data_IF_052968289218
#
_entry.id   IF_052968289218
#
_cell.length_a   1.000
_cell.length_b   1.000
_cell.length_c   1.000
_cell.angle_alpha   90.00
_cell.angle_beta   90.00
_cell.angle_gamma   90.00
#
_symmetry.space_group_name_H-M   'P 1'
#
loop_
_entity.id
_entity.type
_entity.pdbx_description
1 polymer ?
#
# COMPACT_ATOMS: atom_id res chain seq x y z
N UNK A 1 3.41 10.97 17.57
CA UNK A 1 2.74 9.92 17.16
C UNK A 1 3.69 9.99 15.87
N UNK A 2 3.96 8.16 15.59
CA UNK A 2 4.76 7.89 14.26
C UNK A 2 3.90 7.12 13.74
N UNK A 3 3.39 7.08 12.55
CA UNK A 3 2.35 5.84 11.88
C UNK A 3 3.42 5.78 10.50
N UNK A 4 3.26 4.04 9.96
CA UNK A 4 4.05 3.38 9.17
C UNK A 4 2.55 3.17 8.15
N UNK A 5 2.71 4.28 6.65
CA UNK A 5 1.83 3.15 6.11
C UNK A 5 1.70 2.22 5.10
N UNK A 6 3.21 1.41 5.02
CA UNK A 6 3.58 0.43 4.77
C UNK A 6 3.98 -0.67 5.19
N UNK A 7 3.09 -1.62 5.39
CA UNK A 7 3.45 -2.97 6.49
C UNK A 7 3.15 -4.07 5.89
N UNK A 8 3.38 -5.49 5.59
CA UNK A 8 3.07 -6.82 5.06
C UNK A 8 3.00 -7.99 6.33
N UNK A 9 2.03 -7.80 7.50
CA UNK A 9 2.62 -8.74 7.95
C UNK A 9 1.53 -10.21 7.43
N UNK A 10 2.28 -11.37 7.71
CA UNK A 10 1.78 -12.33 7.07
C UNK A 10 1.73 -13.67 8.13
N UNK A 11 0.92 -14.70 7.98
CA UNK A 11 0.75 -15.71 8.62
C UNK A 11 1.29 -16.79 7.99
N UNK A 12 1.43 -16.38 6.48
CA UNK A 12 1.80 -17.72 5.55
C UNK A 12 3.35 -17.79 5.17
N UNK A 13 4.56 -18.87 5.26
CA UNK A 13 5.90 -18.59 4.97
C UNK A 13 5.54 -19.39 3.31
N UNK A 14 5.55 -18.45 2.80
CA UNK A 14 5.44 -17.81 1.02
C UNK A 14 7.08 -18.48 0.50
N UNK A 15 7.64 -18.10 -0.64
CA UNK A 15 8.84 -18.25 -1.31
C UNK A 15 9.39 -17.33 -1.20
N UNK A 16 9.17 -16.50 -1.26
CA UNK A 16 10.32 -15.04 -0.46
C UNK A 16 10.38 -15.14 0.88
N UNK A 17 9.72 -15.51 2.11
CA UNK A 17 9.99 -15.92 3.28
C UNK A 17 10.96 -17.20 3.67
N UNK A 18 10.83 -18.83 3.03
CA UNK A 18 11.20 -19.64 3.01
C UNK A 18 12.83 -19.41 3.73
N UNK A 19 13.79 -18.48 3.44
CA UNK A 19 14.93 -18.81 4.16
C UNK A 19 14.67 -18.42 5.33
N UNK A 20 14.01 -17.80 5.65
CA UNK A 20 13.61 -17.30 7.27
C UNK A 20 13.00 -18.22 8.28
N UNK A 21 12.47 -19.39 7.59
CA UNK A 21 11.72 -20.83 7.91
C UNK A 21 10.80 -20.14 8.56
N UNK A 22 10.41 -19.31 9.00
CA UNK A 22 9.15 -18.42 9.78
C UNK A 22 8.73 -16.91 9.13
N UNK A 23 6.67 -17.31 9.41
CA UNK A 23 6.01 -16.23 8.82
C UNK A 23 6.53 -14.94 9.60
N UNK A 24 6.61 -13.47 9.26
CA UNK A 24 6.50 -12.53 9.87
C UNK A 24 5.39 -12.00 9.98
N UNK A 25 4.62 -12.25 11.11
CA UNK A 25 3.31 -12.49 11.50
C UNK A 25 3.19 -11.54 12.48
N UNK A 26 2.32 -10.94 12.58
CA UNK A 26 1.79 -9.70 13.41
C UNK A 26 2.48 -9.46 14.50
N UNK A 27 2.90 -10.61 15.59
CA UNK A 27 3.39 -10.45 16.74
C UNK A 27 4.81 -9.92 16.26
N UNK A 28 5.76 -10.59 15.45
CA UNK A 28 7.06 -10.07 15.18
C UNK A 28 6.90 -8.77 14.48
N UNK A 29 5.73 -8.34 13.65
CA UNK A 29 5.62 -7.23 13.08
C UNK A 29 5.29 -6.61 14.12
N UNK A 30 4.86 -6.50 15.83
CA UNK A 30 4.58 -5.47 16.33
C UNK A 30 5.63 -5.31 17.72
N UNK A 31 6.82 -6.26 17.50
CA UNK A 31 8.13 -6.34 18.25
C UNK A 31 8.86 -5.37 17.55
N UNK A 32 8.61 -5.18 15.66
CA UNK A 32 9.41 -4.29 15.14
C UNK A 32 9.05 -3.06 15.08
N UNK A 33 7.56 -2.72 15.30
CA UNK A 33 7.33 -1.24 15.36
C UNK A 33 7.59 -0.56 16.96
N UNK A 34 7.60 -1.53 17.44
CA UNK A 34 8.40 -1.40 19.40
C UNK A 34 9.85 -0.81 18.74
N UNK A 35 10.45 -1.03 18.67
CA UNK A 35 11.84 -0.29 18.58
C UNK A 35 12.69 -1.52 19.40
N UNK A 36 13.35 0.15 20.22
CA UNK A 36 13.79 1.24 19.98
C UNK A 36 14.35 1.70 19.13
N UNK A 37 13.77 2.90 18.46
CA UNK A 37 14.55 3.90 17.18
C UNK A 37 15.19 5.12 17.83
N UNK A 38 16.05 5.44 17.27
CA UNK A 38 17.01 6.91 17.79
C UNK A 38 16.63 7.32 17.21
N UNK A 39 15.37 8.42 17.48
CA UNK A 39 15.56 10.27 16.51
C UNK A 39 15.59 11.00 17.60
N UNK A 40 16.32 11.47 16.98
CA UNK A 40 16.90 13.29 17.47
C UNK A 40 17.90 12.88 18.97
N UNK A 41 18.69 11.32 19.14
CA UNK A 41 18.87 11.11 20.42
C UNK A 41 18.00 10.78 21.58
N UNK A 42 16.36 10.56 20.87
CA UNK A 42 15.52 10.16 21.99
C UNK A 42 14.84 8.56 21.40
N UNK A 43 14.42 7.72 22.18
CA UNK A 43 13.52 6.70 21.92
C UNK A 43 12.72 7.20 21.55
N UNK A 44 12.72 6.07 20.29
CA UNK A 44 10.72 6.50 19.73
C UNK A 44 10.65 4.95 19.38
N UNK A 45 8.85 4.69 18.95
CA UNK A 45 8.63 3.31 18.60
C UNK A 45 7.57 3.84 17.33
N UNK A 46 7.47 3.33 16.67
CA UNK A 46 6.39 3.47 15.18
C UNK A 46 5.02 3.20 16.42
N UNK A 47 3.87 3.92 16.51
CA UNK A 47 2.73 3.98 17.04
C UNK A 47 1.64 2.91 16.70
N UNK A 48 1.65 3.26 15.13
CA UNK A 48 0.34 2.61 14.55
C UNK A 48 0.97 2.16 13.26
N UNK A 49 0.49 1.43 12.10
CA UNK A 49 1.15 1.01 10.91
C UNK A 49 -0.52 0.45 9.64
N UNK A 50 0.00 0.93 8.63
CA UNK A 50 -1.01 0.46 7.85
C UNK A 50 -0.53 -0.84 7.29
N UNK A 51 -1.50 -2.09 7.66
CA UNK A 51 -1.18 -3.44 7.34
C UNK A 51 -2.01 -3.69 5.91
N UNK A 52 -1.43 -4.59 4.99
CA UNK A 52 -1.86 -5.25 4.11
C UNK A 52 -0.86 -6.69 3.69
N UNK A 53 -1.64 -8.01 2.96
CA UNK A 53 -1.62 -9.14 2.48
C UNK A 53 0.36 -8.39 2.00
N UNK A 54 1.06 -9.17 2.11
CA UNK A 54 2.41 -8.92 1.43
C UNK A 54 2.17 -9.59 -0.11
N UNK A 55 2.74 -8.61 -1.39
CA UNK A 55 2.84 -9.33 -2.43
C UNK A 55 3.05 -10.81 -2.78
N UNK A 56 2.56 -11.27 -3.78
CA UNK A 56 3.26 -12.77 -4.13
C UNK A 56 2.48 -14.30 -3.27
N UNK A 57 1.69 -13.43 -2.29
CA UNK A 57 0.56 -14.58 -2.12
C UNK A 57 -0.01 -14.96 -2.59
N UNK A 58 -0.61 -16.75 -2.74
CA UNK A 58 -1.45 -17.48 -3.50
C UNK A 58 -2.75 -16.36 -4.22
N UNK A 59 -3.04 -15.18 -3.35
CA UNK A 59 -4.31 -14.45 -4.30
C UNK A 59 -4.18 -13.81 -5.53
N UNK A 60 -2.85 -13.97 -5.77
CA UNK A 60 -2.10 -13.66 -7.28
C UNK A 60 -2.77 -14.80 -8.29
N UNK A 61 -2.21 -15.72 -7.98
CA UNK A 61 -2.03 -17.29 -9.08
C UNK A 61 -3.33 -17.02 -9.44
N UNK A 62 -4.20 -17.10 -8.13
CA UNK A 62 -5.68 -17.97 -8.89
C UNK A 62 -6.78 -16.66 -8.80
N UNK A 63 -6.41 -15.46 -9.10
CA UNK A 63 -6.87 -13.64 -9.42
C UNK A 63 -8.03 -13.96 -10.41
N UNK A 64 -8.38 -15.07 -11.57
CA UNK A 64 -8.99 -15.23 -11.91
C UNK A 64 -10.23 -16.08 -11.53
N UNK A 65 -10.35 -16.47 -10.24
CA UNK A 65 -10.87 -17.45 -9.46
C UNK A 65 -11.86 -17.54 -8.73
N UNK A 66 -11.29 -16.00 -7.98
CA UNK A 66 -11.55 -15.74 -6.58
C UNK A 66 -13.01 -14.79 -6.83
N UNK A 67 -13.93 -15.23 -6.66
CA UNK A 67 -15.34 -14.42 -6.17
C UNK A 67 -15.30 -13.70 -5.00
N UNK A 68 -16.00 -13.05 -4.36
CA UNK A 68 -16.07 -12.73 -3.03
C UNK A 68 -16.07 -13.19 -2.08
N UNK A 69 -15.81 -14.25 -1.65
CA UNK A 69 -15.70 -15.07 -0.83
C UNK A 69 -14.03 -15.32 -0.64
N UNK A 70 -13.12 -15.82 -1.62
CA UNK A 70 -11.84 -15.83 -2.08
C UNK A 70 -11.48 -14.76 -1.27
N UNK A 71 -11.67 -13.04 -2.18
CA UNK A 71 -11.30 -12.11 -1.56
C UNK A 71 -11.36 -11.61 0.11
N UNK A 72 -12.19 -12.37 0.27
CA UNK A 72 -12.41 -12.19 1.90
C UNK A 72 -11.71 -13.27 2.86
N UNK A 73 -11.55 -14.28 2.32
CA UNK A 73 -10.24 -15.44 2.70
C UNK A 73 -8.81 -14.75 2.94
N UNK A 74 -8.67 -13.98 1.32
CA UNK A 74 -7.12 -13.45 1.40
C UNK A 74 -6.99 -12.37 2.34
N UNK A 75 -7.69 -11.76 2.64
CA UNK A 75 -7.98 -10.78 3.60
C UNK A 75 -8.26 -10.64 5.08
N UNK A 76 -8.87 -12.22 5.53
CA UNK A 76 -9.05 -12.74 6.92
C UNK A 76 -8.02 -12.59 8.00
N UNK A 77 -6.74 -12.41 7.41
CA UNK A 77 -5.74 -12.27 8.55
C UNK A 77 -5.32 -10.72 8.83
N UNK A 78 -5.41 -10.10 7.87
CA UNK A 78 -5.70 -8.45 7.93
C UNK A 78 -6.36 -8.40 8.93
N UNK A 79 -7.85 -8.91 8.40
CA UNK A 79 -8.82 -8.28 9.33
C UNK A 79 -8.78 -8.68 10.90
N UNK A 80 -8.60 -9.50 11.04
CA UNK A 80 -7.93 -10.56 12.31
C UNK A 80 -7.23 -9.51 12.98
N UNK A 81 -6.34 -8.86 12.35
CA UNK A 81 -5.06 -8.51 13.29
C UNK A 81 -5.57 -6.85 13.73
N UNK A 82 -6.22 -6.33 12.10
CA UNK A 82 -6.69 -4.85 12.66
C UNK A 82 -7.85 -4.84 14.05
N UNK A 83 -8.72 -6.37 14.25
CA UNK A 83 -9.52 -6.06 15.77
C UNK A 83 -8.73 -6.55 16.75
N UNK A 84 -7.65 -7.68 16.26
CA UNK A 84 -6.50 -8.01 17.45
C UNK A 84 -6.36 -6.89 18.22
N UNK A 85 -5.54 -5.63 17.46
CA UNK A 85 -4.44 -4.29 17.74
C UNK A 85 -5.25 -3.35 17.12
N UNK A 86 -6.80 -3.01 17.36
CA UNK A 86 -6.68 -1.49 16.86
C UNK A 86 -6.21 -0.23 16.98
N UNK A 87 -5.43 0.00 17.89
CA UNK A 87 -4.55 0.92 18.44
C UNK A 87 -2.89 0.87 18.02
N UNK A 88 -3.13 -0.30 17.30
CA UNK A 88 -2.09 -0.58 16.39
C UNK A 88 -1.52 -0.85 14.68
N UNK A 89 -2.75 -1.10 14.50
CA UNK A 89 -3.06 -1.71 12.91
C UNK A 89 -4.22 -0.76 12.46
N UNK A 90 -3.99 -0.68 10.90
CA UNK A 90 -4.87 0.65 10.50
C UNK A 90 -5.06 -1.16 9.35
N UNK A 91 -6.11 -1.42 8.95
CA UNK A 91 -6.33 -2.38 7.81
C UNK A 91 -5.89 -1.54 6.26
N UNK A 92 -5.64 -2.04 5.27
CA UNK A 92 -5.69 -1.57 3.77
C UNK A 92 -5.35 -2.85 3.22
N UNK A 93 -6.71 -2.70 2.45
CA UNK A 93 -7.17 -3.93 1.11
C UNK A 93 -6.34 -3.73 0.03
N UNK A 94 -6.23 -4.92 -0.01
CA UNK A 94 -5.32 -5.09 -0.99
C UNK A 94 -6.42 -5.25 -2.99
N UNK A 95 -6.30 -4.19 -3.60
CA UNK A 95 -7.34 -4.53 -4.35
C UNK A 95 -6.83 -5.25 -6.20
N UNK A 96 -7.33 -6.20 -6.43
CA UNK A 96 -6.90 -6.79 -8.10
C UNK A 96 -7.90 -6.97 -8.68
N UNK A 97 -8.04 -5.78 -9.83
CA UNK A 97 -9.04 -5.95 -10.86
C UNK A 97 -9.45 -6.92 -11.57
N UNK A 98 -8.54 -7.78 -11.13
CA UNK A 98 -8.63 -9.28 -12.23
C UNK A 98 -9.59 -10.40 -11.53
N UNK A 99 -9.98 -9.93 -10.03
CA UNK A 99 -10.75 -10.60 -9.28
C UNK A 99 -12.43 -10.32 -9.56
N UNK A 100 -12.83 -9.44 -10.65
CA UNK A 100 -13.81 -8.87 -10.79
C UNK A 100 -14.32 -7.67 -10.48
N UNK A 101 -14.07 -6.24 -11.29
CA UNK A 101 -13.58 -4.71 -10.57
C UNK A 101 -15.22 -4.48 -9.40
N UNK A 102 -16.61 -5.08 -9.90
CA UNK A 102 -17.37 -5.43 -8.79
C UNK A 102 -17.20 -5.96 -8.12
N UNK A 103 -16.87 -7.07 -7.75
CA UNK A 103 -16.99 -7.82 -6.28
C UNK A 103 -15.71 -7.31 -6.02
N UNK A 104 -14.57 -6.79 -6.01
CA UNK A 104 -13.09 -6.30 -5.26
C UNK A 104 -13.82 -4.93 -4.81
N UNK A 105 -14.62 -4.34 -5.58
CA UNK A 105 -15.14 -2.93 -4.62
C UNK A 105 -16.37 -3.03 -3.66
N UNK A 106 -16.75 -4.32 -3.85
CA UNK A 106 -18.00 -4.80 -2.72
C UNK A 106 -16.99 -5.12 -1.88
N UNK A 107 -16.56 -5.85 -1.95
CA UNK A 107 -15.59 -6.50 -0.81
C UNK A 107 -14.71 -5.61 -0.15
N UNK A 108 -14.14 -4.56 -0.64
CA UNK A 108 -13.55 -3.38 -0.34
C UNK A 108 -14.44 -2.63 0.75
N UNK A 109 -15.66 -2.13 -0.26
CA UNK A 109 -16.96 -1.50 0.90
C UNK A 109 -17.15 -2.26 2.27
N UNK A 110 -17.21 -3.76 1.90
CA UNK A 110 -17.38 -4.52 3.30
C UNK A 110 -16.10 -4.03 4.45
N UNK A 111 -14.86 -4.26 3.93
CA UNK A 111 -14.18 -4.53 5.22
C UNK A 111 -13.79 -2.74 5.77
N UNK A 112 -14.11 -1.66 4.97
CA UNK A 112 -14.27 -0.62 5.66
C UNK A 112 -15.25 -0.22 6.65
N UNK A 113 -16.39 -1.16 6.55
CA UNK A 113 -17.69 -1.07 7.27
C UNK A 113 -17.33 -1.80 8.42
N UNK A 114 -17.09 -3.15 8.15
CA UNK A 114 -16.95 -4.26 9.34
C UNK A 114 -15.55 -4.03 10.15
N UNK A 115 -14.38 -3.48 9.23
CA UNK A 115 -12.96 -3.91 9.90
C UNK A 115 -12.61 -2.27 10.07
N UNK A 116 -13.27 -1.22 9.66
CA UNK A 116 -12.64 0.09 9.78
C UNK A 116 -11.34 0.32 8.87
N UNK A 117 -11.02 -0.71 7.75
CA UNK A 117 -10.12 0.02 6.50
C UNK A 117 -9.72 1.08 6.14
N UNK A 118 -8.70 2.06 6.12
CA UNK A 118 -8.75 3.23 5.90
C UNK A 118 -8.15 3.18 4.60
N UNK A 119 -7.40 2.15 3.72
CA UNK A 119 -6.68 2.24 2.91
C UNK A 119 -6.74 1.14 1.79
N UNK A 120 -6.43 1.72 0.15
CA UNK A 120 -6.39 0.74 -0.54
C UNK A 120 -4.87 0.62 -1.48
N UNK A 121 -4.53 -0.49 -1.25
CA UNK A 121 -3.17 -1.01 -2.26
C UNK A 121 -3.43 -0.91 -3.45
N UNK A 122 -3.01 -0.58 -4.21
CA UNK A 122 -2.55 -1.11 -6.01
C UNK A 122 -1.27 -1.35 -5.84
N UNK A 123 -1.41 -2.78 -6.85
CA UNK A 123 -0.32 -3.33 -7.80
C UNK A 123 0.01 -3.71 -9.30
N UNK A 124 0.00 -2.61 -10.04
CA UNK A 124 -0.45 -2.88 -11.29
C UNK A 124 0.56 -3.88 -11.72
N UNK A 125 1.66 -4.22 -11.62
CA UNK A 125 2.62 -5.36 -12.13
C UNK A 125 2.11 -6.63 -11.70
N UNK A 126 2.12 -6.77 -10.20
CA UNK A 126 1.45 -8.00 -9.82
C UNK A 126 0.30 -8.92 -10.16
N UNK A 127 -0.76 -7.69 -10.45
CA UNK A 127 -2.03 -7.72 -11.22
C UNK A 127 -1.94 -8.09 -12.45
N UNK A 128 -0.89 -7.56 -13.42
CA UNK A 128 -1.00 -8.01 -14.79
C UNK A 128 -2.35 -6.82 -15.24
N UNK A 129 -2.04 -5.47 -15.13
CA UNK A 129 -3.14 -4.47 -16.08
C UNK A 129 -1.49 -2.86 -16.09
N UNK A 130 -2.39 -2.44 -17.17
CA UNK A 130 -1.66 -1.15 -17.07
C UNK A 130 -2.75 -0.12 -16.68
N UNK A 131 -2.75 0.95 -15.89
CA UNK A 131 -3.45 1.41 -15.43
C UNK A 131 -3.68 2.64 -16.32
N UNK A 132 -3.25 3.24 -16.92
CA UNK A 132 -3.25 3.81 -17.70
C UNK A 132 -4.70 3.37 -18.85
N UNK A 133 -4.49 2.10 -18.78
CA UNK A 133 -5.50 1.25 -20.10
C UNK A 133 -6.57 1.07 -19.10
N UNK A 134 -6.92 0.81 -17.92
CA UNK A 134 -7.46 -0.15 -16.98
C UNK A 134 -8.57 0.99 -16.11
N UNK A 135 -8.70 1.64 -16.72
CA UNK A 135 -9.17 3.22 -15.78
C UNK A 135 -10.96 2.71 -15.50
N UNK A 136 -11.88 1.82 -16.20
CA UNK A 136 -12.76 0.86 -16.06
C UNK A 136 -13.25 0.09 -15.08
N UNK A 137 -11.47 -0.73 -15.05
CA UNK A 137 -11.70 -1.87 -14.03
C UNK A 137 -11.26 -1.11 -12.80
N UNK A 138 -10.72 0.33 -12.40
CA UNK A 138 -10.26 0.76 -11.01
C UNK A 138 -11.38 1.96 -10.49
N UNK A 139 -12.43 2.25 -11.44
CA UNK A 139 -13.48 2.94 -11.23
C UNK A 139 -14.38 2.65 -10.08
N UNK A 140 -14.89 1.49 -10.00
CA UNK A 140 -15.60 0.76 -8.67
C UNK A 140 -14.75 0.96 -7.65
N UNK A 141 -13.75 0.73 -7.61
CA UNK A 141 -12.75 0.83 -6.25
C UNK A 141 -12.62 1.98 -5.82
N UNK A 142 -12.58 3.38 -6.75
CA UNK A 142 -12.29 4.49 -6.31
C UNK A 142 -13.72 5.11 -6.12
N UNK A 143 -14.60 5.36 -6.33
CA UNK A 143 -15.91 5.26 -6.33
C UNK A 143 -16.25 4.85 -4.55
N UNK A 144 -15.82 3.58 -4.23
CA UNK A 144 -15.93 3.40 -2.64
C UNK A 144 -14.59 4.31 -1.89
N UNK A 145 -13.77 4.54 -2.54
CA UNK A 145 -12.41 5.39 -1.59
C UNK A 145 -13.21 6.78 -1.33
N UNK A 146 -13.75 7.24 -2.97
CA UNK A 146 -14.12 8.69 -2.45
C UNK A 146 -15.46 9.08 -1.55
N UNK A 147 -16.61 7.66 -1.60
CA UNK A 147 -17.45 7.94 -0.51
C UNK A 147 -16.78 7.66 0.44
N UNK A 148 -16.14 6.69 1.22
CA UNK A 148 -15.58 6.92 2.57
C UNK A 148 -14.14 7.20 2.92
N UNK A 149 -13.82 8.03 2.37
CA UNK A 149 -12.29 9.19 2.58
C UNK A 149 -11.29 8.23 2.46
N UNK A 150 -11.17 6.74 1.29
CA UNK A 150 -10.18 5.88 1.61
C UNK A 150 -9.11 6.34 0.68
N UNK A 151 -8.08 6.70 1.84
CA UNK A 151 -6.65 6.31 0.72
C UNK A 151 -6.17 5.16 -0.28
N UNK A 152 -5.49 5.48 -1.48
CA UNK A 152 -5.08 4.67 -2.55
C UNK A 152 -3.33 4.64 -2.16
N UNK A 153 -2.89 3.38 -1.89
CA UNK A 153 -1.30 3.79 -2.34
C UNK A 153 -1.08 2.45 -3.42
N UNK A 154 -0.40 3.03 -4.04
CA UNK A 154 -0.01 2.58 -5.44
C UNK A 154 1.74 1.82 -5.21
N UNK A 155 1.84 0.84 -5.82
CA UNK A 155 3.00 0.35 -5.90
C UNK A 155 3.73 1.17 -6.53
N UNK A 156 5.24 1.68 -6.98
CA UNK A 156 5.60 1.90 -8.17
C UNK A 156 7.44 1.41 -8.21
N UNK A 157 7.63 1.78 -9.12
CA UNK A 157 9.52 1.66 -9.37
C UNK A 157 9.74 0.15 -9.99
N UNK A 158 9.04 -0.46 -10.19
CA UNK A 158 9.14 -1.36 -10.87
C UNK A 158 8.24 -1.27 -12.62
N UNK A 159 9.15 -1.30 -13.43
CA UNK A 159 8.56 -1.68 -14.85
C UNK A 159 8.19 -2.97 -15.27
N UNK A 160 6.95 -3.03 -16.03
CA UNK A 160 6.48 -1.80 -17.04
C UNK A 160 5.42 -1.03 -16.71
N UNK A 161 4.33 -1.71 -15.22
CA UNK A 161 3.48 -1.07 -15.04
C UNK A 161 3.05 -0.36 -14.05
N UNK A 162 4.08 -0.03 -13.60
CA UNK A 162 4.37 0.57 -11.93
C UNK A 162 4.86 2.19 -12.22
N UNK A 163 5.25 2.59 -13.77
CA UNK A 163 5.20 3.82 -13.59
C UNK A 163 4.24 5.03 -13.43
N UNK A 164 4.98 5.92 -11.76
CA UNK A 164 3.42 6.47 -11.67
C UNK A 164 2.69 7.57 -12.53
N UNK A 165 3.54 7.92 -13.20
CA UNK A 165 2.59 8.67 -14.74
C UNK A 165 1.42 7.86 -15.20
N UNK A 166 1.47 6.60 -15.42
CA UNK A 166 0.67 5.64 -15.56
C UNK A 166 -0.82 5.79 -14.77
N UNK A 167 -1.01 6.17 -13.50
CA UNK A 167 -1.92 6.48 -12.80
C UNK A 167 -2.32 7.67 -12.79
N UNK A 168 -1.97 9.12 -13.61
CA UNK A 168 -2.51 10.22 -14.05
C UNK A 168 -3.94 10.09 -14.04
N UNK A 169 -4.24 9.01 -15.26
CA UNK A 169 -6.16 8.71 -15.25
C UNK A 169 -7.13 8.90 -14.26
N UNK A 170 -6.40 8.03 -13.66
CA UNK A 170 -7.60 7.60 -12.16
C UNK A 170 -7.56 8.80 -11.09
N UNK A 171 -6.20 8.94 -11.26
CA UNK A 171 -5.77 10.21 -10.27
C UNK A 171 -6.84 11.50 -10.78
N UNK A 172 -6.84 11.50 -11.97
CA UNK A 172 -6.89 12.96 -12.07
C UNK A 172 -9.09 13.14 -12.55
N UNK A 173 -9.27 11.64 -11.96
CA UNK A 173 -10.75 11.35 -12.44
C UNK A 173 -11.36 11.48 -11.48
N UNK A 174 -10.32 11.20 -9.91
CA UNK A 174 -10.91 11.44 -8.70
C UNK A 174 -10.38 11.93 -7.88
N UNK A 175 -10.09 13.63 -7.65
CA UNK A 175 -9.78 14.73 -7.58
C UNK A 175 -9.79 14.35 -6.01
N UNK A 176 -11.11 13.85 -5.30
CA UNK A 176 -11.27 13.97 -3.76
C UNK A 176 -10.45 12.64 -2.95
N UNK A 177 -9.86 11.69 -3.96
CA UNK A 177 -9.30 10.47 -3.77
C UNK A 177 -8.34 10.64 -3.21
N UNK A 178 -7.09 10.73 -2.23
CA UNK A 178 -5.64 10.97 -1.80
C UNK A 178 -4.90 9.20 -2.16
N UNK A 179 -3.76 9.66 -2.71
CA UNK A 179 -2.91 8.62 -3.42
C UNK A 179 -1.84 8.86 -2.83
N UNK A 180 -1.39 8.04 -2.71
CA UNK A 180 0.37 7.68 -2.02
C UNK A 180 1.15 6.39 -3.24
N UNK A 181 2.12 7.27 -3.51
CA UNK A 181 2.82 6.86 -4.63
C UNK A 181 3.86 6.28 -3.86
N UNK A 182 3.81 4.95 -3.67
CA UNK A 182 5.13 4.11 -2.57
C UNK A 182 6.32 3.81 -3.17
N UNK A 183 6.94 4.01 -2.58
CA UNK A 183 8.85 3.42 -2.71
C UNK A 183 9.41 5.22 -3.74
N UNK A 184 8.57 6.12 -3.27
CA UNK A 184 8.94 7.23 -3.81
C UNK A 184 9.22 7.04 -5.72
N UNK A 185 8.45 6.43 -6.18
CA UNK A 185 8.57 5.92 -7.84
C UNK A 185 10.13 4.82 -7.83
N UNK A 186 11.02 4.21 -6.99
CA UNK A 186 12.24 3.60 -7.02
C UNK A 186 11.69 2.23 -6.48
N UNK A 187 12.16 1.15 -7.14
CA UNK A 187 12.53 -0.44 -6.97
C UNK A 187 13.27 -0.94 -7.76
N UNK A 188 13.59 -2.33 -7.22
CA UNK A 188 14.77 -3.09 -7.68
C UNK A 188 14.63 -2.77 -9.11
N UNK A 189 13.09 -2.38 -9.68
CA UNK A 189 13.23 -2.74 -11.34
C UNK A 189 13.30 -1.02 -12.66
N UNK A 190 13.69 0.20 -11.72
CA UNK A 190 13.51 1.17 -11.95
C UNK A 190 13.40 2.12 -10.85
N UNK A 191 13.81 3.67 -11.97
CA UNK A 191 13.80 4.35 -11.01
C UNK A 191 12.92 6.13 -11.39
N UNK A 192 12.03 5.78 -10.77
CA UNK A 192 10.92 6.88 -11.92
C UNK A 192 10.71 7.92 -10.75
N UNK A 193 11.97 8.35 -9.83
CA UNK A 193 11.61 9.18 -8.77
C UNK A 193 11.10 11.10 -8.86
N UNK A 194 11.61 11.39 -10.37
CA UNK A 194 11.62 12.65 -10.33
C UNK A 194 9.68 12.47 -11.52
N UNK A 195 9.57 11.32 -11.75
CA UNK A 195 8.18 11.25 -12.34
C UNK A 195 6.99 11.91 -10.89
N UNK A 196 7.68 10.65 -9.40
CA UNK A 196 7.17 10.83 -8.50
C UNK A 196 7.35 12.20 -7.71
N UNK A 197 7.84 12.73 -7.91
CA UNK A 197 8.22 13.90 -7.50
C UNK A 197 7.18 15.13 -8.06
N UNK A 198 7.37 15.14 -9.44
CA UNK A 198 6.50 16.00 -10.11
C UNK A 198 5.02 15.63 -10.04
N UNK A 199 4.77 14.51 -10.14
CA UNK A 199 3.09 14.45 -9.71
C UNK A 199 2.87 14.56 -8.33
N UNK A 200 3.96 14.86 -7.26
CA UNK A 200 3.50 15.18 -5.91
C UNK A 200 3.39 16.90 -5.88
N UNK A 201 3.88 17.57 -6.97
CA UNK A 201 4.41 18.53 -6.78
C UNK A 201 3.04 19.41 -7.62
N UNK A 202 2.34 18.81 -8.70
CA UNK A 202 1.39 19.39 -9.77
C UNK A 202 0.06 18.65 -9.41
N UNK A 203 0.37 17.76 -8.72
CA UNK A 203 -1.17 17.46 -8.23
C UNK A 203 -1.73 17.30 -6.73
N UNK A 204 -2.14 18.49 -5.85
CA UNK A 204 -3.18 18.16 -4.62
C UNK A 204 -2.88 16.86 -4.33
N UNK A 205 -3.84 15.93 -4.40
CA UNK A 205 -4.26 14.98 -3.91
C UNK A 205 -2.97 13.68 -3.64
N UNK A 206 -1.96 13.67 -4.42
CA UNK A 206 -0.90 12.85 -4.42
C UNK A 206 0.39 13.14 -3.38
N UNK A 207 0.49 12.31 -2.53
CA UNK A 207 1.83 12.42 -1.74
C UNK A 207 2.95 11.25 -2.18
N UNK A 208 3.73 11.26 -1.58
CA UNK A 208 4.67 10.09 -1.72
C UNK A 208 5.36 9.73 -0.46
N UNK A 209 5.59 7.95 -0.66
CA UNK A 209 6.31 7.65 0.24
C UNK A 209 7.22 6.42 0.57
N UNK A 210 8.13 6.77 1.80
CA UNK A 210 10.00 6.73 2.04
C UNK A 210 10.36 5.11 1.50
N UNK A 211 9.28 4.48 1.68
CA UNK A 211 9.98 3.10 1.80
C UNK A 211 10.83 2.49 0.58
N UNK A 212 11.73 1.79 0.67
CA UNK A 212 12.93 1.35 -0.52
C UNK A 212 13.21 2.10 -1.16
N UNK A 213 12.99 3.51 -0.50
CA UNK A 213 14.07 4.63 -1.61
C UNK A 213 15.01 4.84 -0.64
N UNK A 214 16.00 5.39 -1.47
CA UNK A 214 17.31 5.88 -0.81
C UNK A 214 17.29 7.34 0.10
N UNK A 215 18.37 7.31 0.80
CA UNK A 215 17.99 8.11 2.19
C UNK A 215 18.43 9.94 1.18
N UNK A 216 19.45 9.45 0.82
CA UNK A 216 20.03 10.62 0.16
C UNK A 216 18.46 11.71 -1.14
N UNK A 217 17.75 10.15 -2.12
CA UNK A 217 16.38 10.99 -2.19
C UNK A 217 15.50 11.58 -1.64
N UNK A 218 15.17 10.95 -0.67
CA UNK A 218 14.34 11.27 0.92
C UNK A 218 14.73 12.76 0.88
N UNK A 219 16.20 13.25 1.40
CA UNK A 219 16.58 14.23 1.68
C UNK A 219 16.55 15.49 0.85
N UNK A 220 16.86 15.08 -0.69
CA UNK A 220 16.97 16.25 -1.59
C UNK A 220 15.28 16.32 -1.79
N UNK A 221 14.42 15.80 -2.08
CA UNK A 221 12.81 15.88 -2.41
C UNK A 221 12.07 16.63 -1.08
N UNK A 222 12.41 16.66 -0.14
CA UNK A 222 12.25 16.94 1.13
C UNK A 222 12.26 18.43 1.35
N UNK A 223 13.52 18.82 0.70
CA UNK A 223 13.49 20.61 0.77
C UNK A 223 13.23 20.92 -0.19
N UNK A 224 12.62 20.48 -1.22
CA UNK A 224 11.47 21.22 -2.57
C UNK A 224 10.10 20.73 -2.45
N UNK A 225 9.65 19.77 -1.75
CA UNK A 225 8.16 19.35 -1.69
C UNK A 225 7.71 20.05 -0.49
N UNK A 226 6.85 20.26 -0.43
CA UNK A 226 6.37 20.86 0.77
C UNK A 226 5.66 19.75 2.00
N UNK A 227 6.09 19.74 2.74
CA UNK A 227 6.24 18.85 4.68
C UNK A 227 4.89 18.19 4.31
N UNK A 228 3.63 18.31 3.89
CA UNK A 228 2.67 17.48 3.43
C UNK A 228 2.87 16.41 2.47
N UNK A 229 3.69 16.63 1.43
CA UNK A 229 3.78 15.93 0.31
C UNK A 229 4.95 14.68 0.28
N UNK A 230 5.28 14.25 1.51
CA UNK A 230 5.90 13.04 2.06
C UNK A 230 5.13 11.85 3.01
N UNK A 231 5.26 10.93 2.85
CA UNK A 231 4.45 10.26 4.32
C UNK A 231 5.70 9.04 4.13
N UNK A 232 5.68 8.86 5.85
CA UNK A 232 6.48 7.65 6.26
C UNK A 232 5.94 6.52 6.14
N UNK A 233 6.50 5.62 5.36
CA UNK A 233 6.41 4.02 4.97
C UNK A 233 7.82 3.16 5.14
N UNK A 234 7.77 1.77 5.53
CA UNK A 234 8.94 0.97 5.68
C UNK A 234 8.88 0.13 4.55
N UNK A 235 7.85 -0.38 4.21
CA UNK A 235 7.90 -1.93 3.69
C UNK A 235 8.08 -2.98 3.96
N UNK A 236 8.15 -2.80 5.23
CA UNK A 236 8.75 -4.02 5.81
C UNK A 236 7.30 -5.43 6.44
N UNK A 237 7.90 -6.37 6.65
CA UNK A 237 9.31 -6.74 6.57
C UNK A 237 10.36 -6.75 5.35
N UNK A 238 11.29 -6.14 5.24
CA UNK A 238 12.34 -5.83 3.99
C UNK A 238 12.31 -7.62 3.08
N UNK A 239 12.30 -7.64 2.07
CA UNK A 239 12.48 -8.88 1.31
C UNK A 239 13.72 -9.16 1.30
#
# INVERSE_FOLDING_TARGET
>A
MIIDTHLHPTNLVDEAWRHTGTPFNGERMLKMMDGPYMINGKPRRIDMGFIQPPPGNTGYRDGNRMGREGIRDYMAYIAELTQKYPDRFIGNFTFNPRWGPENGAAELEFHIKEYGFKMVKLHANMHGYRPDRALDWLRPAMKVCAKYNTVVLIHTGDGPYTIPTMFYPVIREFPMVNFIIGHFGIQTGGNYSFEAFWMAMDTPNVVCESGWTFQSRIVEFAKQLPRNKIVFGTDSPPN
#
